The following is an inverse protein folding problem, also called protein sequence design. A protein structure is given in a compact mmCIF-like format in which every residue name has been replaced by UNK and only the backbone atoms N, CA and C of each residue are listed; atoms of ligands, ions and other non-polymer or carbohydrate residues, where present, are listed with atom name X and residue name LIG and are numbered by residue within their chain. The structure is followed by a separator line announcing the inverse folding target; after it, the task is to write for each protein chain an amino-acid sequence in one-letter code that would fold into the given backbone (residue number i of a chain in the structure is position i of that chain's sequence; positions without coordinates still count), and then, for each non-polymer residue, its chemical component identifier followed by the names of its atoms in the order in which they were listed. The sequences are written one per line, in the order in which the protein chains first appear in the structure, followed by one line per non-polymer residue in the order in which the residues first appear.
data_IF_944604698691
#
_entry.id   IF_944604698691
#
_cell.length_a   1.000
_cell.length_b   1.000
_cell.length_c   1.000
_cell.angle_alpha   90.00
_cell.angle_beta   90.00
_cell.angle_gamma   90.00
#
_symmetry.space_group_name_H-M   'P 1'
#
loop_
_entity.id
_entity.type
_entity.pdbx_description
1 polymer ?
#
# COMPACT_ATOMS: atom_id res chain seq x y z
N UNK A 1 -2.19 -35.05 6.69
CA UNK A 1 -2.32 -33.65 6.90
C UNK A 1 -1.30 -32.50 7.09
N UNK A 2 0.15 -32.84 7.33
CA UNK A 2 0.89 -31.93 7.17
C UNK A 2 1.57 -31.49 5.65
N UNK A 3 1.11 -31.53 4.72
CA UNK A 3 1.57 -31.22 3.29
C UNK A 3 0.65 -30.43 3.01
N UNK A 4 -0.85 -30.54 3.90
CA UNK A 4 -2.01 -29.47 3.44
C UNK A 4 -1.41 -28.01 3.97
N UNK A 5 -1.37 -28.36 5.46
CA UNK A 5 -0.71 -27.01 6.01
C UNK A 5 0.75 -26.30 6.11
N UNK A 6 1.47 -26.62 5.10
CA UNK A 6 2.48 -26.18 4.65
C UNK A 6 2.25 -25.29 3.34
N UNK A 7 1.48 -25.87 2.42
CA UNK A 7 0.73 -25.28 1.53
C UNK A 7 0.08 -23.91 1.44
N UNK A 8 -0.88 -23.92 2.91
CA UNK A 8 -1.82 -22.86 3.20
C UNK A 8 -0.70 -21.92 3.98
N UNK A 9 -0.21 -21.94 4.66
CA UNK A 9 1.42 -21.23 5.23
C UNK A 9 2.08 -20.74 3.44
N UNK A 10 2.37 -20.98 2.88
CA UNK A 10 3.10 -21.03 1.57
C UNK A 10 1.86 -19.64 0.60
N UNK A 11 0.81 -19.90 0.89
CA UNK A 11 -0.34 -19.25 0.08
C UNK A 11 -0.54 -18.40 0.77
N UNK A 12 -0.64 -17.90 2.47
CA UNK A 12 -0.74 -16.65 3.47
C UNK A 12 0.59 -15.52 3.33
N UNK A 13 1.41 -16.19 2.57
CA UNK A 13 2.58 -15.14 2.63
C UNK A 13 2.19 -13.93 1.71
N UNK A 14 1.94 -14.19 0.56
CA UNK A 14 1.61 -13.02 -0.50
C UNK A 14 0.59 -12.31 -0.22
N UNK A 15 -0.64 -12.70 0.85
CA UNK A 15 -1.73 -12.49 1.35
C UNK A 15 -1.62 -11.32 2.55
N UNK A 16 -0.13 -11.79 3.48
CA UNK A 16 0.18 -10.57 4.43
C UNK A 16 1.34 -9.23 3.77
N UNK A 17 2.16 -9.95 2.55
CA UNK A 17 2.83 -8.65 1.87
C UNK A 17 1.62 -7.91 1.14
N UNK A 18 0.54 -8.23 0.78
CA UNK A 18 -0.29 -7.40 0.16
C UNK A 18 -1.50 -6.82 1.63
N UNK A 19 -1.49 -7.23 2.31
CA UNK A 19 -2.13 -6.84 3.41
C UNK A 19 -1.18 -5.67 4.41
N UNK A 20 -0.29 -5.93 4.64
CA UNK A 20 1.07 -4.94 5.09
C UNK A 20 1.17 -3.57 4.14
N UNK A 21 1.28 -3.99 2.85
CA UNK A 21 1.40 -2.84 1.26
C UNK A 21 0.40 -2.01 1.80
N UNK A 22 -0.92 -2.78 1.86
CA UNK A 22 -2.52 -2.07 1.61
C UNK A 22 -2.53 -1.29 3.22
N UNK A 23 -1.76 -1.38 3.99
CA UNK A 23 -2.07 -0.72 5.77
C UNK A 23 -1.16 0.46 5.32
N UNK A 24 -1.59 1.84 4.66
CA UNK A 24 -0.80 2.72 4.47
C UNK A 24 -0.83 3.57 6.20
N UNK A 25 -0.04 4.58 6.24
CA UNK A 25 -0.07 5.66 7.21
C UNK A 25 -1.22 5.95 7.46
N UNK A 26 -2.65 6.74 6.42
CA UNK A 26 -3.71 7.24 6.37
C UNK A 26 -4.45 6.10 7.45
N UNK A 27 -4.04 5.17 7.57
CA UNK A 27 -5.02 3.99 8.44
C UNK A 27 -4.55 4.32 10.01
N UNK A 28 -3.14 4.49 10.08
CA UNK A 28 -2.85 4.96 11.52
C UNK A 28 -3.07 5.82 12.19
N UNK A 29 -2.65 7.23 11.48
CA UNK A 29 -2.99 8.48 11.11
C UNK A 29 -4.24 8.83 11.86
N UNK A 30 -5.38 8.68 10.62
CA UNK A 30 -6.39 8.78 10.10
C UNK A 30 -7.12 8.36 11.36
N UNK A 31 -7.10 7.07 11.44
CA UNK A 31 -7.95 6.68 12.54
C UNK A 31 -7.85 6.97 14.13
N UNK A 32 -6.32 7.04 14.65
CA UNK A 32 -6.17 7.69 15.55
C UNK A 32 -6.37 9.09 15.97
N UNK A 33 -6.52 9.93 14.75
CA UNK A 33 -7.19 11.05 14.93
C UNK A 33 -8.46 11.42 15.03
N UNK A 34 -9.23 10.11 14.29
CA UNK A 34 -10.63 10.32 14.32
C UNK A 34 -11.29 9.82 15.68
N UNK A 35 -10.48 8.87 16.17
CA UNK A 35 -10.41 8.05 17.71
C UNK A 35 -10.67 9.08 18.67
N UNK A 36 -9.30 10.11 18.47
CA UNK A 36 -9.16 10.98 19.52
C UNK A 36 -10.12 12.14 19.21
N UNK A 37 -11.04 12.85 18.48
CA UNK A 37 -11.87 13.57 17.82
C UNK A 37 -13.19 13.02 18.27
N UNK A 38 -13.70 12.17 17.91
CA UNK A 38 -15.20 11.68 18.02
C UNK A 38 -15.01 10.11 18.44
N UNK A 39 -14.56 9.60 19.21
CA UNK A 39 -14.03 8.97 19.79
C UNK A 39 -14.69 7.38 19.42
N UNK A 40 -15.55 6.45 19.42
CA UNK A 40 -15.78 5.43 18.44
C UNK A 40 -17.28 5.58 18.04
N UNK A 41 -17.98 7.33 17.48
CA UNK A 41 -18.98 7.30 17.01
C UNK A 41 -18.46 7.21 15.49
N UNK A 42 -17.42 7.11 14.98
CA UNK A 42 -17.20 6.47 13.64
C UNK A 42 -17.01 5.36 13.24
N UNK A 43 -16.75 4.28 14.42
CA UNK A 43 -16.80 2.54 13.74
C UNK A 43 -17.65 2.70 12.84
N UNK A 44 -18.83 2.66 12.70
CA UNK A 44 -20.14 2.38 11.75
C UNK A 44 -19.16 2.72 10.81
N UNK A 45 -18.89 4.13 10.27
CA UNK A 45 -18.33 4.72 8.79
C UNK A 45 -17.02 3.59 8.56
N UNK A 46 -16.12 3.21 9.55
CA UNK A 46 -15.10 2.46 9.15
C UNK A 46 -15.46 0.89 8.85
N UNK A 47 -16.82 0.51 9.72
CA UNK A 47 -17.07 -0.60 8.72
C UNK A 47 -17.87 -0.52 7.45
N UNK A 48 -18.39 0.21 7.37
CA UNK A 48 -19.08 0.06 5.93
C UNK A 48 -18.14 0.48 4.93
N UNK A 49 -17.15 1.18 5.26
CA UNK A 49 -15.99 1.27 4.43
C UNK A 49 -15.30 -0.03 4.30
N UNK A 50 -14.99 -0.66 5.05
CA UNK A 50 -14.54 -1.91 4.89
C UNK A 50 -15.11 -2.63 4.18
N UNK A 51 -16.68 -2.80 4.23
CA UNK A 51 -17.62 -3.83 3.67
C UNK A 51 -17.63 -3.26 2.21
N UNK A 52 -17.69 -1.65 1.84
CA UNK A 52 -17.89 -1.86 0.64
C UNK A 52 -16.31 -1.61 -0.66
N UNK A 53 -15.38 -1.79 0.30
CA UNK A 53 -14.24 -1.78 -0.18
C UNK A 53 -13.83 -3.55 -0.46
N UNK A 54 -14.24 -4.27 0.48
CA UNK A 54 -14.26 -5.63 0.11
C UNK A 54 -13.99 -6.31 -1.28
N UNK A 55 -15.21 -6.08 -2.48
CA UNK A 55 -15.55 -6.14 -3.44
C UNK A 55 -14.64 -5.98 -4.39
N UNK A 56 -14.04 -4.55 -4.23
CA UNK A 56 -12.95 -4.13 -5.03
C UNK A 56 -11.88 -4.88 -5.22
N UNK A 57 -11.04 -4.93 -3.82
CA UNK A 57 -10.22 -5.85 -3.85
C UNK A 57 -10.35 -7.19 -3.85
N UNK A 58 -11.53 -7.72 -4.05
CA UNK A 58 -11.21 -8.82 -4.39
C UNK A 58 -11.40 -9.37 -6.06
N UNK A 59 -11.93 -8.83 -6.78
CA UNK A 59 -12.36 -8.15 -8.00
C UNK A 59 -10.97 -8.74 -9.04
N UNK A 60 -9.65 -7.93 -8.53
CA UNK A 60 -8.29 -7.90 -9.35
C UNK A 60 -8.05 -9.92 -9.22
N UNK A 61 -8.07 -9.93 -7.75
CA UNK A 61 -7.06 -11.61 -7.86
C UNK A 61 -8.44 -12.41 -8.55
N UNK A 62 -9.28 -13.00 -8.61
CA UNK A 62 -10.40 -13.22 -8.95
C UNK A 62 -10.28 -13.01 -10.80
N UNK A 63 -10.34 -12.22 -10.94
CA UNK A 63 -10.39 -12.16 -12.78
C UNK A 63 -9.14 -12.28 -12.95
N UNK A 64 -7.99 -12.16 -12.73
CA UNK A 64 -6.38 -12.48 -12.85
C UNK A 64 -6.56 -14.34 -13.40
N UNK A 65 -7.27 -15.07 -11.79
CA UNK A 65 -7.36 -16.21 -11.63
C UNK A 65 -8.34 -17.07 -12.65
N UNK A 66 -9.34 -16.08 -13.41
CA UNK A 66 -10.07 -17.12 -13.83
C UNK A 66 -9.90 -16.64 -15.12
N UNK A 67 -9.30 -15.57 -15.88
CA UNK A 67 -9.11 -15.11 -16.69
C UNK A 67 -7.67 -15.36 -17.27
N UNK A 68 -6.43 -15.52 -16.41
CA UNK A 68 -5.31 -15.87 -16.51
C UNK A 68 -4.60 -14.41 -17.02
N UNK A 69 -5.77 -13.56 -17.46
CA UNK A 69 -5.14 -11.99 -17.63
C UNK A 69 -4.49 -11.21 -16.70
N UNK A 70 -3.58 -10.49 -16.97
CA UNK A 70 -3.58 -8.89 -16.61
C UNK A 70 -5.02 -8.06 -16.20
N UNK A 71 -5.45 -7.39 -15.41
CA UNK A 71 -6.36 -6.27 -15.25
C UNK A 71 -6.27 -5.05 -16.19
N UNK A 72 -4.45 -4.82 -16.51
CA UNK A 72 -4.48 -3.66 -17.69
C UNK A 72 -4.75 -4.64 -19.12
N UNK A 73 -4.78 -5.81 -19.17
CA UNK A 73 -5.19 -6.34 -20.28
C UNK A 73 -7.11 -6.12 -20.34
N UNK A 74 -7.50 -6.66 -19.02
CA UNK A 74 -9.07 -6.56 -19.21
C UNK A 74 -9.69 -5.29 -19.70
N UNK A 75 -8.82 -4.70 -18.98
CA UNK A 75 -9.15 -2.52 -19.50
C UNK A 75 -8.78 -2.23 -20.91
N UNK A 76 -8.03 -2.30 -21.44
CA UNK A 76 -7.35 -3.00 -22.99
C UNK A 76 -8.62 -3.26 -23.88
N UNK A 77 -9.53 -4.48 -23.22
CA UNK A 77 -10.38 -5.08 -23.85
C UNK A 77 -11.79 -4.55 -23.76
N UNK A 78 -11.61 -3.62 -22.62
CA UNK A 78 -13.15 -2.85 -22.99
C UNK A 78 -12.91 -1.57 -24.34
N UNK A 79 -11.49 -1.08 -23.97
CA UNK A 79 -11.12 0.16 -24.95
C UNK A 79 -10.35 0.70 -24.97
N UNK A 80 -9.65 1.41 -25.30
CA UNK A 80 -8.18 2.71 -25.22
C UNK A 80 -8.45 3.47 -24.40
N UNK A 81 -10.29 4.02 -23.81
CA UNK A 81 -10.46 5.31 -23.61
C UNK A 81 -10.07 4.55 -22.08
N UNK A 82 -10.25 3.73 -21.53
CA UNK A 82 -10.52 3.01 -20.21
C UNK A 82 -8.75 2.93 -19.94
N UNK A 83 -8.14 2.41 -20.89
CA UNK A 83 -6.38 2.31 -20.37
C UNK A 83 -6.11 3.74 -20.15
N UNK A 84 -6.72 4.14 -21.05
CA UNK A 84 -6.33 6.18 -20.85
C UNK A 84 -6.46 6.55 -19.33
N UNK A 85 -7.28 6.13 -18.97
CA UNK A 85 -8.39 7.09 -17.66
C UNK A 85 -7.08 6.12 -16.50
N UNK A 86 -7.27 4.90 -16.58
CA UNK A 86 -6.25 3.92 -15.69
C UNK A 86 -5.06 4.33 -15.45
N UNK A 87 -4.18 5.15 -16.61
CA UNK A 87 -2.95 5.50 -16.61
C UNK A 87 -2.93 6.94 -16.07
N UNK A 88 -3.86 7.99 -16.31
CA UNK A 88 -4.06 8.85 -16.06
C UNK A 88 -3.99 9.33 -14.08
N UNK A 89 -5.29 8.70 -13.41
CA UNK A 89 -5.22 7.95 -12.28
C UNK A 89 -4.50 7.79 -11.49
N UNK A 90 -3.69 6.63 -11.92
CA UNK A 90 -2.59 5.90 -11.69
C UNK A 90 -1.35 6.60 -11.24
N UNK A 91 -1.12 7.38 -12.42
CA UNK A 91 -0.11 8.48 -12.10
C UNK A 91 -0.46 9.63 -11.29
N UNK A 92 -1.61 10.61 -11.51
CA UNK A 92 -2.11 11.04 -10.30
C UNK A 92 -1.70 10.60 -8.93
N UNK A 93 -2.38 9.40 -8.72
CA UNK A 93 -2.19 8.72 -7.57
C UNK A 93 -0.89 8.21 -7.01
N UNK A 94 0.16 7.99 -7.90
CA UNK A 94 1.56 7.53 -7.34
C UNK A 94 1.93 8.74 -7.04
N UNK A 95 1.99 9.88 -7.40
CA UNK A 95 2.59 11.00 -6.89
C UNK A 95 2.08 11.67 -5.72
N UNK A 96 0.52 11.69 -5.38
CA UNK A 96 -0.44 11.55 -3.89
C UNK A 96 -0.05 11.36 -2.81
N UNK A 97 -0.02 9.86 -3.14
CA UNK A 97 0.19 9.21 -2.45
C UNK A 97 1.73 9.19 -1.42
N UNK A 98 3.12 9.07 -2.79
CA UNK A 98 4.53 9.22 -2.48
C UNK A 98 4.59 10.57 -1.77
N UNK A 99 3.55 11.50 -2.08
CA UNK A 99 4.26 12.49 -0.99
C UNK A 99 4.08 12.81 0.09
N UNK A 100 2.36 12.59 0.42
CA UNK A 100 1.74 11.74 1.67
C UNK A 100 2.68 11.19 2.74
N UNK A 101 2.57 9.81 2.54
CA UNK A 101 3.84 8.70 3.10
C UNK A 101 5.34 9.06 3.50
N UNK A 102 5.90 10.42 2.47
CA UNK A 102 7.13 11.09 2.59
C UNK A 102 7.41 11.63 3.48
N UNK A 103 6.03 12.37 3.96
CA UNK A 103 5.70 13.47 4.48
C UNK A 103 5.25 13.03 6.21
N UNK A 104 5.10 12.28 6.41
CA UNK A 104 4.75 11.45 7.41
C UNK A 104 5.89 10.76 8.11
N UNK A 105 6.61 10.31 7.22
CA UNK A 105 7.50 9.36 7.68
C UNK A 105 8.90 10.24 7.89
N UNK A 106 8.94 11.63 7.18
CA UNK A 106 9.78 12.35 7.67
C UNK A 106 9.46 13.37 9.07
N UNK A 107 8.04 13.79 8.85
CA UNK A 107 7.77 14.46 10.33
C UNK A 107 8.16 13.08 11.57
N UNK A 108 7.53 11.89 11.38
CA UNK A 108 8.18 10.97 12.68
C UNK A 108 9.68 10.63 12.59
N UNK A 109 10.45 10.76 11.74
CA UNK A 109 11.89 10.79 11.78
C UNK A 109 12.78 12.18 12.56
N UNK A 110 12.01 12.92 12.53
CA UNK A 110 12.51 14.26 12.87
C UNK A 110 11.67 14.03 14.97
N UNK A 111 10.53 13.21 14.72
CA UNK A 111 9.97 13.23 15.77
C UNK A 111 11.05 12.55 17.33
N UNK A 112 11.64 11.56 16.33
CA UNK A 112 12.17 10.28 17.04
C UNK A 112 13.46 10.43 17.30
N UNK A 113 14.26 11.12 15.75
CA UNK A 113 15.77 11.34 16.45
C UNK A 113 16.01 13.05 16.76
N UNK A 114 15.18 13.52 16.36
CA UNK A 114 15.41 14.85 17.01
C UNK A 114 16.83 16.25 16.66
N UNK A 115 16.68 15.53 15.27
CA UNK A 115 18.15 15.96 14.56
C UNK A 115 17.84 17.73 14.73
N UNK A 116 17.04 18.64 14.46
CA UNK A 116 16.94 19.57 14.10
C UNK A 116 16.78 19.69 12.64
N UNK A 117 16.84 18.65 11.44
CA UNK A 117 16.82 18.46 10.36
C UNK A 117 15.65 18.91 9.94
N UNK A 118 15.40 20.03 9.35
CA UNK A 118 13.80 20.25 7.88
C UNK A 118 13.08 18.74 8.20
N UNK A 119 11.63 18.82 7.84
CA UNK A 119 10.97 17.92 7.35
C UNK A 119 11.08 17.41 5.91
N UNK A 120 11.83 18.83 5.29
CA UNK A 120 12.22 18.61 3.86
C UNK A 120 13.59 17.97 3.62
N UNK A 121 14.51 18.24 4.58
CA UNK A 121 16.07 17.00 4.46
C UNK A 121 15.80 15.77 4.84
N UNK A 122 14.65 15.76 5.81
CA UNK A 122 13.91 14.08 6.16
C UNK A 122 14.08 13.40 5.32
N UNK A 123 13.00 14.16 4.24
CA UNK A 123 12.21 13.66 3.33
C UNK A 123 12.98 12.95 2.15
N UNK A 124 14.27 14.27 2.01
CA UNK A 124 15.15 13.76 0.56
C UNK A 124 15.94 12.67 1.32
N UNK A 125 16.66 12.66 2.52
CA UNK A 125 17.29 11.85 2.95
C UNK A 125 16.35 10.23 2.87
N UNK A 126 14.75 10.16 3.20
CA UNK A 126 14.11 8.89 3.10
C UNK A 126 14.51 8.32 1.37
N UNK A 127 13.64 9.61 0.92
CA UNK A 127 13.93 9.52 -0.94
C UNK A 127 15.09 8.84 -1.49
N UNK A 128 15.89 9.65 -1.39
CA UNK A 128 17.41 8.54 -1.56
C UNK A 128 17.24 7.45 -0.93
N UNK A 129 17.35 7.13 -0.05
CA UNK A 129 17.11 5.72 0.64
C UNK A 129 16.53 4.95 -0.32
N UNK A 130 15.21 5.36 -0.20
CA UNK A 130 14.48 4.24 -1.06
C UNK A 130 15.12 4.32 -2.35
N UNK A 131 15.37 5.24 -3.15
CA UNK A 131 16.31 4.80 -4.59
C UNK A 131 17.76 4.30 -4.52
N UNK A 132 18.43 4.40 -3.56
CA UNK A 132 19.75 3.37 -3.20
C UNK A 132 19.10 2.25 -3.07
N UNK A 133 18.53 1.53 -1.82
CA UNK A 133 17.90 0.65 -1.62
C UNK A 133 17.38 -0.27 -3.02
N UNK A 134 16.25 0.52 -3.94
CA UNK A 134 15.53 0.30 -5.29
C UNK A 134 16.72 0.08 -6.19
N UNK A 135 18.02 0.23 -6.49
CA UNK A 135 19.20 0.85 -7.09
C UNK A 135 19.83 -0.90 -6.94
N UNK A 136 20.48 -0.75 -5.77
CA UNK A 136 21.56 -1.94 -5.17
C UNK A 136 20.47 -2.97 -4.91
N UNK A 137 19.80 -3.07 -4.35
CA UNK A 137 18.88 -4.31 -3.49
C UNK A 137 17.67 -5.36 -4.57
N UNK A 138 17.73 -5.30 -5.96
CA UNK A 138 17.22 -5.92 -6.51
C UNK A 138 15.76 -6.49 -5.89
N UNK A 139 14.38 -6.87 -6.65
CA UNK A 139 13.43 -7.93 -5.81
C UNK A 139 14.13 -8.22 -4.81
N UNK A 140 14.89 -9.11 -4.73
CA UNK A 140 15.54 -10.14 -3.65
C UNK A 140 15.80 -9.76 -2.13
N UNK A 141 16.23 -8.32 -2.12
CA UNK A 141 16.44 -7.77 -0.71
C UNK A 141 15.34 -6.94 0.11
N UNK A 142 14.48 -6.55 -0.76
CA UNK A 142 13.09 -6.22 -0.21
C UNK A 142 12.08 -7.24 0.04
N UNK A 143 12.23 -8.37 -0.36
CA UNK A 143 11.06 -9.51 -0.27
C UNK A 143 12.01 -9.84 1.25
N UNK A 144 13.42 -10.22 1.17
CA UNK A 144 13.84 -10.47 2.22
C UNK A 144 13.82 -9.58 3.66
N UNK A 145 14.00 -8.29 3.27
CA UNK A 145 13.90 -6.90 4.46
C UNK A 145 12.45 -7.41 4.73
N UNK A 146 11.03 -8.02 3.93
CA UNK A 146 9.85 -7.39 4.67
C UNK A 146 9.30 -9.35 5.15
N UNK A 147 10.15 -10.29 5.05
CA UNK A 147 10.70 -11.41 6.18
C UNK A 147 10.94 -11.35 7.65
N UNK A 148 11.64 -10.12 7.59
CA UNK A 148 11.97 -10.04 9.15
C UNK A 148 11.05 -9.75 10.33
#
# INVERSE_FOLDING_TARGET
MRRSFTKLIKSIGPGFLLAGAAIGVSHLVQATRAGAEYGFVLIWALVLACITKYPFMEFGPRYTSATGNTLIEGYKGIGQWALHLYFLISIGSVFIIQAAVTLVTAGLAEYLFQTGISIFGWSCIILLSCIVILWVGRYKTIDRLMKL
#
